data_IF_219792319016
#
_entry.id   IF_219792319016
#
_cell.length_a   1.000
_cell.length_b   1.000
_cell.length_c   1.000
_cell.angle_alpha   90.00
_cell.angle_beta   90.00
_cell.angle_gamma   90.00
#
_symmetry.space_group_name_H-M   'P 1'
#
loop_
_entity.id
_entity.type
_entity.pdbx_description
1 polymer ?
#
# COMPACT_ATOMS: atom_id res chain seq x y z
N UNK A 1 38.63 62.82 16.69
CA UNK A 1 37.08 63.47 17.06
C UNK A 1 36.89 62.35 15.98
N UNK A 2 36.34 61.18 16.33
CA UNK A 2 35.33 60.37 15.32
C UNK A 2 34.29 61.16 14.98
N UNK A 3 33.66 61.26 13.53
CA UNK A 3 32.56 62.01 13.42
C UNK A 3 31.52 61.25 13.39
N UNK A 4 30.64 61.68 14.53
CA UNK A 4 29.09 60.84 14.35
C UNK A 4 28.54 60.62 13.54
N UNK A 5 28.54 61.14 12.33
CA UNK A 5 28.03 60.85 10.70
C UNK A 5 28.51 59.50 9.83
N UNK A 6 29.62 58.93 11.10
CA UNK A 6 29.95 57.09 10.26
C UNK A 6 30.17 56.55 11.28
N UNK A 7 29.64 57.05 12.82
CA UNK A 7 29.21 56.25 13.90
C UNK A 7 27.42 55.76 13.34
N UNK A 8 27.08 56.76 13.13
CA UNK A 8 25.48 56.42 12.77
C UNK A 8 25.46 56.07 11.16
N UNK A 9 26.32 55.47 10.40
CA UNK A 9 25.89 55.12 9.11
C UNK A 9 26.19 53.54 9.22
N UNK A 10 27.31 53.36 10.32
CA UNK A 10 27.66 51.79 10.32
C UNK A 10 26.42 51.21 11.20
N UNK A 11 26.27 52.03 11.98
CA UNK A 11 24.61 51.59 12.91
C UNK A 11 23.48 51.38 11.95
N UNK A 12 23.22 51.94 11.14
CA UNK A 12 21.93 51.87 10.00
C UNK A 12 22.76 50.83 8.89
N UNK A 13 23.94 50.41 8.83
CA UNK A 13 24.48 49.29 8.29
C UNK A 13 24.40 47.44 9.27
N UNK A 14 24.04 48.25 10.54
CA UNK A 14 23.86 46.40 11.50
C UNK A 14 22.50 46.20 11.60
N UNK A 15 21.67 47.45 11.36
CA UNK A 15 19.92 47.23 11.39
C UNK A 15 19.62 46.10 9.91
N UNK A 16 20.33 46.12 8.98
CA UNK A 16 19.52 45.39 7.44
C UNK A 16 20.02 43.99 7.30
N UNK A 17 20.55 43.55 8.51
CA UNK A 17 20.33 41.65 9.00
C UNK A 17 19.34 41.20 9.13
N UNK A 18 18.33 41.26 8.23
CA UNK A 18 17.12 40.49 8.47
C UNK A 18 17.50 39.16 8.21
N UNK A 19 17.69 38.44 9.53
CA UNK A 19 17.79 37.26 9.52
C UNK A 19 16.64 36.25 8.78
N UNK A 20 17.09 36.04 7.41
CA UNK A 20 15.83 35.04 6.80
C UNK A 20 15.67 34.02 7.21
N UNK A 21 14.70 33.52 8.41
CA UNK A 21 14.15 32.63 8.92
C UNK A 21 13.81 32.06 7.55
N UNK A 22 13.91 30.99 7.04
CA UNK A 22 13.28 30.14 6.06
C UNK A 22 12.41 29.16 7.09
N UNK A 23 11.46 29.55 7.05
CA UNK A 23 10.38 28.88 7.51
C UNK A 23 10.02 27.92 6.69
N UNK A 24 9.89 27.01 7.61
CA UNK A 24 10.04 25.46 7.65
C UNK A 24 9.24 24.71 6.49
N UNK A 25 9.18 24.26 5.53
CA UNK A 25 8.54 24.29 4.74
C UNK A 25 7.47 23.04 5.00
N UNK A 26 6.52 22.67 5.59
CA UNK A 26 6.05 21.54 5.73
C UNK A 26 4.67 21.05 5.00
N UNK A 27 4.71 19.98 4.08
CA UNK A 27 3.48 19.44 3.57
C UNK A 27 2.85 18.39 3.59
N UNK A 28 1.96 17.83 3.34
CA UNK A 28 1.65 16.16 3.46
C UNK A 28 1.21 15.70 1.92
N UNK A 29 1.00 14.50 2.12
CA UNK A 29 1.40 13.68 0.66
C UNK A 29 0.06 12.49 1.14
N UNK A 30 -0.58 11.90 0.31
CA UNK A 30 -1.58 10.98 0.70
C UNK A 30 -1.10 9.87 -0.50
N UNK A 31 -0.02 8.80 -0.01
CA UNK A 31 0.25 7.93 -0.54
C UNK A 31 -0.53 6.64 -1.14
N UNK A 32 -1.99 6.95 -0.41
CA UNK A 32 -3.09 5.43 -0.79
C UNK A 32 -3.36 6.53 -2.36
N UNK A 33 -3.72 7.56 -2.29
CA UNK A 33 -4.12 8.56 -3.69
C UNK A 33 -3.24 8.36 -4.48
N UNK A 34 -1.69 8.77 -4.18
CA UNK A 34 -0.75 8.21 -5.25
C UNK A 34 -1.03 6.93 -5.93
N UNK A 35 -0.97 5.67 -5.05
CA UNK A 35 -1.33 4.68 -5.61
C UNK A 35 -2.64 4.10 -6.48
N UNK A 36 -3.62 4.86 -5.96
CA UNK A 36 -4.84 4.87 -6.86
C UNK A 36 -4.96 5.24 -7.98
N UNK A 37 -4.44 6.47 -8.01
CA UNK A 37 -4.76 7.84 -9.27
C UNK A 37 -3.91 7.29 -10.32
N UNK A 38 -2.26 7.08 -10.00
CA UNK A 38 -1.06 6.71 -10.65
C UNK A 38 -1.40 5.72 -11.89
N UNK A 39 -0.61 5.68 -13.11
CA UNK A 39 -0.72 4.26 -14.01
C UNK A 39 -0.06 3.76 -13.56
N UNK A 40 0.91 3.59 -13.03
CA UNK A 40 1.34 2.22 -12.23
C UNK A 40 0.98 1.88 -10.71
N UNK A 41 0.30 2.76 -9.87
CA UNK A 41 -1.09 2.09 -9.00
C UNK A 41 -1.83 1.41 -9.29
N UNK A 42 -2.14 1.85 -10.18
CA UNK A 42 -3.59 1.46 -10.82
C UNK A 42 -3.51 -0.29 -11.32
N UNK A 43 -1.84 -0.04 -12.15
CA UNK A 43 -1.42 -1.79 -12.92
C UNK A 43 -1.03 -2.95 -11.61
N UNK A 44 -0.72 -2.46 -10.86
CA UNK A 44 -0.70 -2.80 -9.50
C UNK A 44 -2.05 -3.59 -9.21
N UNK A 45 -3.00 -2.93 -8.57
CA UNK A 45 -3.96 -2.99 -7.90
C UNK A 45 -4.86 -3.45 -8.59
N UNK A 46 -5.16 -3.26 -10.04
CA UNK A 46 -5.43 -4.42 -10.96
C UNK A 46 -4.92 -5.98 -11.21
N UNK A 47 -3.41 -6.14 -10.73
CA UNK A 47 -2.87 -7.53 -10.49
C UNK A 47 -3.25 -8.00 -9.54
N UNK A 48 -3.04 -7.50 -8.78
CA UNK A 48 -4.08 -8.04 -7.05
C UNK A 48 -5.24 -8.42 -6.98
N UNK A 49 -5.95 -7.13 -7.84
CA UNK A 49 -7.48 -7.86 -7.91
C UNK A 49 -7.83 -9.65 -8.90
N UNK A 50 -7.18 -9.47 -10.03
CA UNK A 50 -7.45 -10.51 -10.55
C UNK A 50 -6.75 -11.77 -10.14
N UNK A 51 -5.32 -11.59 -9.26
CA UNK A 51 -4.52 -12.66 -8.39
C UNK A 51 -5.81 -13.07 -7.35
N UNK A 52 -6.67 -11.90 -6.73
CA UNK A 52 -7.57 -12.51 -5.79
C UNK A 52 -8.47 -13.06 -6.49
N UNK A 53 -9.34 -12.46 -7.41
CA UNK A 53 -10.58 -13.22 -8.01
C UNK A 53 -10.16 -14.53 -8.71
N UNK A 54 -9.11 -15.20 -8.70
CA UNK A 54 -8.49 -16.60 -9.31
C UNK A 54 -8.27 -16.58 -8.06
N UNK A 55 -7.76 -16.48 -6.91
CA UNK A 55 -7.72 -17.30 -6.03
C UNK A 55 -9.25 -18.06 -5.34
N UNK A 56 -10.25 -17.29 -5.00
CA UNK A 56 -11.31 -16.82 -4.99
C UNK A 56 -12.17 -18.23 -5.48
N UNK A 57 -12.17 -17.92 -6.97
CA UNK A 57 -12.48 -18.85 -7.90
C UNK A 57 -11.90 -19.95 -7.60
N UNK A 58 -10.82 -20.72 -7.21
CA UNK A 58 -10.36 -22.11 -7.30
C UNK A 58 -10.55 -22.23 -5.89
N UNK A 59 -10.81 -21.77 -4.95
CA UNK A 59 -11.32 -22.12 -3.40
C UNK A 59 -12.72 -22.34 -3.51
N UNK A 60 -13.91 -21.63 -4.42
CA UNK A 60 -15.25 -21.60 -4.43
C UNK A 60 -15.18 -23.08 -5.05
N UNK A 61 -14.38 -23.53 -6.46
CA UNK A 61 -14.52 -24.96 -7.23
C UNK A 61 -13.96 -25.97 -6.05
N UNK A 62 -13.23 -26.05 -5.06
CA UNK A 62 -12.90 -26.77 -4.55
C UNK A 62 -13.26 -27.02 -3.77
N UNK A 63 -14.15 -26.37 -2.69
CA UNK A 63 -15.04 -26.04 -1.70
C UNK A 63 -16.66 -27.39 -2.18
N UNK A 64 -16.78 -26.53 -3.51
CA UNK A 64 -18.02 -27.27 -4.22
C UNK A 64 -17.65 -28.69 -4.41
N UNK A 65 -16.83 -29.43 -4.94
CA UNK A 65 -16.51 -30.38 -5.50
C UNK A 65 -16.26 -31.10 -4.07
N UNK A 66 -15.49 -31.04 -2.58
CA UNK A 66 -15.65 -31.40 -1.51
C UNK A 66 -16.85 -31.63 -1.05
N UNK A 67 -17.79 -30.77 -1.12
CA UNK A 67 -19.45 -30.64 -0.74
C UNK A 67 -20.08 -32.05 -1.78
N UNK A 68 -19.93 -31.86 -2.90
CA UNK A 68 -20.29 -33.25 -3.32
C UNK A 68 -20.21 -34.76 -3.27
N UNK A 69 -19.05 -34.53 -2.88
CA UNK A 69 -18.07 -35.73 -2.49
C UNK A 69 -18.84 -36.24 -1.25
N UNK A 70 -19.21 -35.19 0.03
CA UNK A 70 -19.84 -35.35 0.87
C UNK A 70 -20.85 -35.82 1.06
N UNK A 71 -21.83 -35.39 0.17
CA UNK A 71 -23.44 -35.07 0.46
C UNK A 71 -23.55 -36.48 -0.70
N UNK A 72 -22.56 -37.17 -1.34
CA UNK A 72 -22.88 -38.50 -2.25
C UNK A 72 -22.07 -39.36 -1.34
N UNK A 73 -21.35 -39.32 -0.47
CA UNK A 73 -20.81 -40.52 0.78
C UNK A 73 -21.81 -40.23 1.57
N UNK A 74 -22.79 -39.65 1.82
CA UNK A 74 -23.62 -39.23 3.04
C UNK A 74 -25.18 -40.25 2.19
N UNK A 75 -25.44 -39.71 1.07
CA UNK A 75 -25.95 -41.08 0.55
C UNK A 75 -25.73 -42.15 0.43
N UNK A 76 -24.45 -42.60 -0.02
CA UNK A 76 -23.98 -44.09 0.51
C UNK A 76 -24.16 -44.62 1.93
N UNK A 77 -24.53 -44.51 2.81
CA UNK A 77 -24.29 -44.71 4.25
C UNK A 77 -25.27 -45.79 4.41
N UNK A 78 -25.64 -45.62 3.82
CA UNK A 78 -26.92 -47.50 3.84
C UNK A 78 -26.79 -48.28 2.91
N UNK A 79 -25.62 -47.93 1.65
CA UNK A 79 -24.98 -48.96 0.47
C UNK A 79 -23.90 -49.53 0.80
N UNK A 80 -23.39 -48.58 1.38
CA UNK A 80 -21.60 -49.29 1.50
C UNK A 80 -21.56 -50.10 2.92
N UNK A 81 -20.75 -51.03 3.03
CA UNK A 81 -20.65 -52.01 4.26
C UNK A 81 -20.34 -50.68 5.17
N UNK A 82 -19.71 -50.94 6.48
CA UNK A 82 -19.38 -50.22 7.18
C UNK A 82 -17.91 -50.12 7.10
N UNK A 83 -16.67 -50.56 6.83
CA UNK A 83 -15.37 -50.67 6.72
C UNK A 83 -15.77 -49.47 5.49
N UNK A 84 -15.85 -50.21 4.27
CA UNK A 84 -16.16 -49.49 2.91
C UNK A 84 -16.46 -47.61 2.89
N UNK A 85 -17.49 -47.72 3.70
CA UNK A 85 -17.96 -45.95 4.76
C UNK A 85 -16.31 -45.35 5.31
N UNK A 86 -16.04 -46.17 6.28
CA UNK A 86 -15.02 -45.89 7.21
C UNK A 86 -13.87 -45.38 6.26
N UNK A 87 -13.65 -46.07 5.05
CA UNK A 87 -12.19 -45.48 4.16
C UNK A 87 -12.60 -44.77 4.18
N UNK A 88 -13.80 -44.63 3.14
CA UNK A 88 -14.11 -42.83 2.35
C UNK A 88 -14.50 -41.71 3.12
N UNK A 89 -15.02 -41.92 4.52
CA UNK A 89 -15.23 -41.09 5.49
C UNK A 89 -13.47 -40.47 5.89
N UNK A 90 -12.51 -41.09 6.03
CA UNK A 90 -11.09 -40.83 6.09
C UNK A 90 -10.64 -39.73 5.38
N UNK A 91 -10.96 -40.57 4.00
CA UNK A 91 -10.05 -40.13 3.12
C UNK A 91 -10.78 -38.55 2.24
N UNK A 92 -11.88 -38.51 2.50
CA UNK A 92 -12.70 -37.08 2.66
C UNK A 92 -11.92 -36.17 4.15
N UNK A 93 -12.23 -36.96 4.91
CA UNK A 93 -11.62 -35.91 6.27
C UNK A 93 -10.31 -35.12 5.70
N UNK A 94 -9.07 -36.04 4.84
CA UNK A 94 -8.22 -36.24 4.79
C UNK A 94 -7.93 -34.69 3.49
N UNK A 95 -8.96 -34.93 2.54
CA UNK A 95 -9.01 -34.25 1.72
C UNK A 95 -9.75 -32.72 1.91
N UNK A 96 -10.76 -32.86 3.00
CA UNK A 96 -10.57 -31.58 3.79
C UNK A 96 -9.86 -30.76 4.61
N UNK A 97 -9.17 -31.80 5.18
CA UNK A 97 -7.66 -30.63 5.89
C UNK A 97 -6.80 -30.44 4.72
N UNK A 98 -6.80 -30.74 3.72
CA UNK A 98 -5.54 -30.51 2.66
C UNK A 98 -6.17 -29.31 1.84
N UNK A 99 -7.37 -29.06 1.84
CA UNK A 99 -7.92 -27.65 1.44
C UNK A 99 -8.41 -26.62 2.58
N UNK A 100 -8.15 -27.51 3.67
CA UNK A 100 -8.36 -25.87 4.94
C UNK A 100 -6.32 -25.66 4.66
N UNK A 101 -5.11 -26.55 4.66
CA UNK A 101 -3.84 -25.65 4.80
C UNK A 101 -3.74 -24.89 3.27
N UNK A 102 -4.48 -25.37 1.94
CA UNK A 102 -3.91 -25.29 0.91
C UNK A 102 -5.14 -23.51 1.00
N UNK A 103 -6.11 -23.16 1.89
CA UNK A 103 -6.41 -22.10 1.58
C UNK A 103 -5.63 -21.00 2.31
N UNK A 104 -5.47 -21.62 3.53
CA UNK A 104 -4.34 -20.65 4.79
C UNK A 104 -2.91 -20.02 3.41
N UNK A 105 -2.79 -20.95 2.87
CA UNK A 105 -1.31 -20.94 2.45
C UNK A 105 -1.33 -20.22 0.77
N UNK A 106 -2.83 -19.87 0.23
CA UNK A 106 -3.09 -18.81 -0.77
C UNK A 106 -3.34 -17.68 -0.13
N UNK A 107 -3.91 -17.13 1.38
CA UNK A 107 -4.09 -16.13 1.83
C UNK A 107 -2.47 -15.66 2.37
N UNK A 108 -1.89 -16.16 3.21
CA UNK A 108 -0.42 -15.76 2.96
C UNK A 108 0.71 -15.65 1.86
N UNK A 109 0.38 -16.53 0.66
CA UNK A 109 0.96 -15.81 -0.52
C UNK A 109 0.50 -14.65 -1.42
N UNK A 110 -0.77 -14.50 -0.95
CA UNK A 110 -1.49 -13.52 -1.32
C UNK A 110 -0.89 -12.29 -0.58
N UNK A 111 -0.69 -12.09 0.58
CA UNK A 111 -0.07 -10.84 1.91
C UNK A 111 1.14 -10.44 1.40
N UNK A 112 1.77 -11.76 1.36
CA UNK A 112 2.98 -11.85 0.69
C UNK A 112 3.52 -10.62 -0.67
N UNK A 113 2.59 -10.94 -1.54
CA UNK A 113 2.42 -10.77 -2.88
C UNK A 113 2.42 -9.02 -3.13
N UNK A 114 1.26 -8.89 -2.03
CA UNK A 114 0.86 -7.55 -2.04
C UNK A 114 1.89 -6.87 -1.31
N UNK A 115 1.91 -7.03 -0.01
CA UNK A 115 3.57 -6.21 0.38
C UNK A 115 4.66 -5.77 -0.85
N UNK A 116 5.28 -7.25 -1.32
CA UNK A 116 5.99 -6.71 -2.59
C UNK A 116 5.51 -5.66 -3.13
N UNK A 117 4.45 -5.78 -3.99
CA UNK A 117 4.04 -4.88 -4.43
C UNK A 117 4.26 -3.26 -4.12
N UNK A 118 3.50 -3.50 -2.95
CA UNK A 118 3.83 -1.62 -2.33
C UNK A 118 5.01 -1.81 -1.90
N UNK A 119 5.89 -2.57 -1.74
CA UNK A 119 7.39 -2.09 -1.18
C UNK A 119 8.23 -1.90 -2.48
N UNK A 120 7.88 -2.40 -4.23
CA UNK A 120 8.03 -2.14 -5.25
C UNK A 120 7.79 -0.70 -5.40
N UNK A 121 6.25 -0.57 -5.23
CA UNK A 121 5.87 1.06 -5.53
C UNK A 121 6.32 2.00 -4.86
N UNK A 122 6.64 1.81 -3.72
CA UNK A 122 7.38 2.57 -2.54
C UNK A 122 8.79 2.89 -2.97
N UNK A 123 9.48 1.94 -3.90
CA UNK A 123 10.86 1.97 -3.89
C UNK A 123 10.72 2.89 -5.06
N UNK A 124 9.93 2.56 -6.09
CA UNK A 124 10.21 3.83 -7.50
C UNK A 124 9.57 5.27 -7.50
N UNK A 125 8.92 5.60 -6.16
CA UNK A 125 7.96 6.42 -6.10
C UNK A 125 9.02 7.76 -5.52
N UNK A 126 9.62 6.80 -4.36
CA UNK A 126 10.40 7.74 -3.16
C UNK A 126 11.67 8.61 -3.59
N UNK A 127 12.35 7.90 -4.94
CA UNK A 127 13.09 9.27 -5.21
C UNK A 127 12.82 9.67 -6.05
N UNK A 128 11.55 10.20 -6.53
CA UNK A 128 10.78 11.43 -7.37
C UNK A 128 10.16 12.17 -6.24
N UNK A 129 10.01 11.86 -4.86
CA UNK A 129 9.13 12.55 -4.06
C UNK A 129 10.54 13.38 -3.56
N UNK A 130 11.87 12.57 -3.25
CA UNK A 130 12.63 13.52 -2.85
C UNK A 130 13.38 14.02 -3.48
N UNK A 131 13.47 14.06 -4.89
CA UNK A 131 13.65 15.07 -6.00
C UNK A 131 12.76 16.52 -6.08
N UNK A 132 11.52 16.32 -5.84
CA UNK A 132 10.49 17.00 -5.82
C UNK A 132 10.70 17.98 -4.46
N UNK A 133 10.91 17.09 -3.24
CA UNK A 133 11.22 18.09 -1.89
C UNK A 133 12.41 19.03 -2.39
N UNK A 134 13.46 18.67 -2.91
CA UNK A 134 14.39 19.22 -2.97
C UNK A 134 14.28 20.49 -4.10
N UNK A 135 13.96 20.11 -4.96
CA UNK A 135 13.24 21.77 -6.05
C UNK A 135 12.46 22.77 -5.45
N UNK A 136 11.26 21.99 -4.20
CA UNK A 136 10.72 22.85 -3.40
C UNK A 136 10.90 23.50 -2.00
N UNK A 137 12.15 23.22 -1.72
CA UNK A 137 12.76 23.75 -0.63
C UNK A 137 11.50 23.41 0.37
N UNK A 138 11.23 21.89 0.23
CA UNK A 138 10.27 21.20 1.45
C UNK A 138 11.37 20.80 2.65
N UNK A 139 11.32 21.27 3.99
CA UNK A 139 11.52 20.32 4.97
C UNK A 139 10.72 18.75 5.44
N UNK A 140 9.69 19.13 5.51
CA UNK A 140 9.14 17.54 6.25
C UNK A 140 7.89 17.24 5.10
N UNK A 141 7.84 15.96 5.17
CA UNK A 141 6.68 15.51 4.56
C UNK A 141 5.75 14.52 5.07
N UNK A 142 4.72 14.28 5.19
CA UNK A 142 3.88 14.38 6.37
C UNK A 142 2.90 13.04 5.90
N UNK A 143 2.64 11.93 6.40
CA UNK A 143 1.66 11.43 5.32
C UNK A 143 0.30 11.68 6.14
N UNK A 144 -0.99 12.03 5.09
CA UNK A 144 -1.86 12.56 5.40
C UNK A 144 -3.18 11.54 6.30
N UNK A 145 -2.42 10.33 6.21
CA UNK A 145 -3.33 9.41 7.21
C UNK A 145 -2.89 9.57 8.62
N UNK A 146 -1.89 10.78 8.63
CA UNK A 146 -1.14 10.69 10.65
C UNK A 146 -1.60 12.74 10.96
N UNK A 147 -2.78 13.11 9.92
CA UNK A 147 -2.82 14.49 10.03
C UNK A 147 -4.59 14.38 10.00
N UNK A 148 -4.65 15.09 11.66
CA UNK A 148 -6.29 15.48 11.52
C UNK A 148 -6.69 16.44 11.23
N UNK A 149 -6.14 17.47 10.87
CA UNK A 149 -6.92 18.58 10.36
C UNK A 149 -5.80 19.59 9.58
N UNK A 150 -5.18 19.84 8.15
CA UNK A 150 -4.33 20.62 7.51
C UNK A 150 -5.14 21.18 6.52
N UNK A 151 -4.79 22.63 6.12
CA UNK A 151 -5.06 23.31 4.81
C UNK A 151 -4.70 22.75 3.67
N UNK A 152 -5.75 22.97 2.64
CA UNK A 152 -5.32 22.19 1.31
C UNK A 152 -4.16 22.38 0.70
N UNK A 153 -3.33 23.76 0.94
CA UNK A 153 -2.56 24.42 0.67
C UNK A 153 -1.12 23.70 0.77
N UNK A 154 -1.10 22.50 1.56
CA UNK A 154 0.13 21.97 2.07
C UNK A 154 -0.15 20.26 1.51
N UNK A 155 -1.26 19.73 0.59
CA UNK A 155 -1.42 18.78 0.33
C UNK A 155 -0.47 18.99 -1.23
N UNK A 156 0.62 18.09 -0.86
CA UNK A 156 1.27 17.92 -2.89
C UNK A 156 1.13 16.60 -3.41
N UNK A 157 -0.16 16.00 -2.83
CA UNK A 157 -0.56 14.74 -3.68
C UNK A 157 -0.99 14.34 -5.10
N UNK A 158 -1.44 15.63 -6.09
CA UNK A 158 -1.88 15.55 -7.21
C UNK A 158 -0.61 16.11 -7.98
N UNK A 159 0.23 17.08 -7.34
CA UNK A 159 1.89 17.55 -8.22
C UNK A 159 2.64 15.88 -8.19
N UNK A 160 2.56 15.31 -7.04
CA UNK A 160 3.54 13.81 -6.77
C UNK A 160 2.79 13.04 -8.04
N UNK A 161 1.38 13.10 -7.92
CA UNK A 161 0.76 11.99 -9.21
C UNK A 161 0.95 12.46 -10.82
N UNK A 162 1.16 13.57 -10.90
CA UNK A 162 1.49 14.32 -12.20
C UNK A 162 3.23 13.73 -12.49
N UNK A 163 3.86 13.91 -11.53
CA UNK A 163 5.40 13.49 -11.57
C UNK A 163 5.59 12.21 -11.79
N UNK A 164 4.88 11.64 -10.96
CA UNK A 164 4.76 10.10 -11.08
C UNK A 164 4.66 9.42 -12.38
N UNK A 165 3.45 9.86 -12.79
CA UNK A 165 2.67 9.34 -14.50
C UNK A 165 3.42 9.71 -15.40
N UNK A 166 4.63 10.74 -15.29
CA UNK A 166 5.34 11.18 -16.37
C UNK A 166 6.97 10.58 -16.44
N UNK A 167 6.98 9.39 -14.88
CA UNK A 167 8.19 8.91 -15.10
C UNK A 167 8.01 7.99 -14.75
N UNK A 168 6.84 7.14 -14.82
CA UNK A 168 6.32 5.58 -15.15
C UNK A 168 5.27 5.01 -16.12
#
# INVERSE_FOLDING_TARGET
MFSIKKIVFCLILILNFSVAQSAEKIVYLDIDQVLNKTNVGKKIIKNLDSLRKNNLQNIKKQRDDLKKKRDKLQKQKNILSEEEFKVQAISLENEFRQFNEYNKKVSIEFDKKKQIELDEFMKFIQPIIEKYIKEKSITIVLNKKNIFIASKDYDITDEIIIIVDKNG
#
